data_IF_040160231531
#
_entry.id   IF_040160231531
#
_cell.length_a   1.000
_cell.length_b   1.000
_cell.length_c   1.000
_cell.angle_alpha   90.00
_cell.angle_beta   90.00
_cell.angle_gamma   90.00
#
_symmetry.space_group_name_H-M   'P 1'
#
loop_
_entity.id
_entity.type
_entity.pdbx_description
1 polymer ?
#
# COMPACT_ATOMS: atom_id res chain seq x y z
N UNK A 1 -4.04 -11.34 16.70
CA UNK A 1 -5.06 -11.47 17.83
C UNK A 1 -5.41 -12.48 17.15
N UNK A 2 -5.32 -13.75 18.29
CA UNK A 2 -5.09 -14.95 18.17
C UNK A 2 -6.74 -15.58 17.80
N UNK A 3 -6.52 -16.75 17.32
CA UNK A 3 -8.19 -17.87 16.70
C UNK A 3 -9.27 -17.61 18.34
N UNK A 4 -9.93 -17.24 18.41
CA UNK A 4 -10.84 -17.74 19.37
C UNK A 4 -12.08 -18.01 19.24
N UNK A 5 -13.02 -19.38 19.02
CA UNK A 5 -13.52 -19.69 18.51
C UNK A 5 -14.55 -20.01 20.00
N UNK A 6 -15.81 -19.53 20.10
CA UNK A 6 -16.65 -20.75 21.26
C UNK A 6 -17.42 -21.61 20.48
N UNK A 7 -17.97 -22.93 20.80
CA UNK A 7 -18.30 -24.17 20.35
C UNK A 7 -20.48 -23.91 20.48
N UNK A 8 -20.78 -23.35 19.34
CA UNK A 8 -22.41 -23.38 19.64
C UNK A 8 -23.08 -24.67 19.29
N UNK A 9 -22.56 -26.29 19.53
CA UNK A 9 -23.39 -27.08 19.56
C UNK A 9 -22.15 -28.69 19.68
N UNK A 10 -23.38 -29.79 19.98
CA UNK A 10 -22.88 -31.07 20.20
C UNK A 10 -21.95 -32.23 18.85
N UNK A 11 -21.80 -31.53 17.53
CA UNK A 11 -21.54 -32.65 16.93
C UNK A 11 -20.85 -31.84 15.90
N UNK A 12 -19.53 -30.66 16.18
CA UNK A 12 -18.73 -30.60 16.09
C UNK A 12 -17.09 -30.76 16.51
N UNK A 13 -16.91 -31.15 15.82
CA UNK A 13 -15.43 -32.26 16.54
C UNK A 13 -14.24 -30.79 15.69
N UNK A 14 -13.16 -31.27 16.93
CA UNK A 14 -11.70 -30.12 16.69
C UNK A 14 -11.25 -29.84 15.31
N UNK A 15 -11.30 -31.32 14.75
CA UNK A 15 -10.88 -31.53 13.26
C UNK A 15 -12.22 -30.87 12.67
N UNK A 16 -13.16 -30.97 12.47
CA UNK A 16 -14.21 -29.70 11.86
C UNK A 16 -13.72 -28.19 11.98
N UNK A 17 -13.71 -28.09 13.08
CA UNK A 17 -13.35 -26.60 13.36
C UNK A 17 -12.05 -25.93 12.66
N UNK A 18 -11.13 -27.01 12.92
CA UNK A 18 -9.70 -26.43 12.53
C UNK A 18 -9.94 -26.40 10.66
N UNK A 19 -10.85 -27.40 9.93
CA UNK A 19 -10.70 -27.58 8.94
C UNK A 19 -12.08 -26.26 8.03
N UNK A 20 -12.97 -26.03 9.31
CA UNK A 20 -13.71 -24.93 8.67
C UNK A 20 -12.94 -23.73 8.26
N UNK A 21 -12.04 -23.22 9.64
CA UNK A 21 -11.12 -22.37 9.64
C UNK A 21 -10.05 -22.70 8.20
N UNK A 22 -9.59 -23.89 7.79
CA UNK A 22 -8.29 -23.62 7.19
C UNK A 22 -9.41 -23.22 5.89
N UNK A 23 -10.78 -23.74 5.29
CA UNK A 23 -11.13 -23.35 4.40
C UNK A 23 -11.39 -22.10 4.00
N UNK A 24 -11.13 -20.65 4.70
CA UNK A 24 -11.11 -19.79 4.61
C UNK A 24 -9.69 -18.96 4.74
N UNK A 25 -8.67 -19.87 4.65
CA UNK A 25 -7.62 -19.14 4.35
C UNK A 25 -6.86 -19.25 2.66
N UNK A 26 -6.41 -17.96 2.45
CA UNK A 26 -5.87 -18.60 0.92
C UNK A 26 -4.91 -19.58 0.65
N UNK A 27 -4.97 -20.12 -0.23
CA UNK A 27 -3.88 -21.10 -0.82
C UNK A 27 -4.88 -22.29 -0.26
N UNK A 28 -6.11 -23.23 0.63
CA UNK A 28 -6.45 -24.37 0.93
C UNK A 28 -7.32 -25.09 -0.36
N UNK A 29 -6.54 -26.17 -0.94
CA UNK A 29 -7.18 -26.74 -1.92
C UNK A 29 -7.97 -27.59 -0.87
N UNK A 30 -9.23 -27.63 -1.35
CA UNK A 30 -10.39 -28.77 -1.00
C UNK A 30 -10.16 -30.24 -1.83
N UNK A 31 -8.92 -30.22 -2.36
CA UNK A 31 -8.59 -31.64 -2.62
C UNK A 31 -7.12 -31.93 -2.06
N UNK A 32 -6.42 -31.36 -1.42
CA UNK A 32 -5.43 -31.85 -0.48
C UNK A 32 -6.01 -32.83 0.35
N UNK A 33 -5.23 -34.13 0.60
CA UNK A 33 -5.41 -34.75 1.79
C UNK A 33 -4.89 -34.41 3.17
N UNK A 34 -5.50 -33.61 3.88
CA UNK A 34 -4.88 -33.60 5.36
C UNK A 34 -4.29 -34.72 6.25
N UNK A 35 -3.16 -34.42 6.77
CA UNK A 35 -2.86 -35.66 7.69
C UNK A 35 -3.33 -35.20 9.32
N UNK A 36 -4.59 -35.47 9.58
CA UNK A 36 -4.80 -34.93 11.32
C UNK A 36 -3.80 -35.77 12.53
N UNK A 37 -3.13 -36.71 12.07
CA UNK A 37 -2.60 -37.24 13.06
C UNK A 37 -1.77 -36.70 13.27
N UNK A 38 -0.99 -35.82 12.46
CA UNK A 38 0.01 -35.05 12.24
C UNK A 38 -0.47 -33.34 13.11
N UNK A 39 -1.94 -33.27 12.30
CA UNK A 39 -2.57 -32.56 13.18
C UNK A 39 -2.35 -32.03 14.74
N UNK A 40 -3.30 -33.05 15.20
CA UNK A 40 -3.51 -33.76 16.30
C UNK A 40 -1.94 -33.58 17.24
N UNK A 41 -1.08 -34.06 16.56
CA UNK A 41 0.28 -34.11 17.49
C UNK A 41 1.03 -32.95 17.99
N UNK A 42 0.30 -31.67 16.65
CA UNK A 42 0.90 -30.04 16.74
C UNK A 42 0.15 -29.53 17.81
N UNK A 43 -1.18 -29.94 17.95
CA UNK A 43 -2.25 -29.54 18.83
C UNK A 43 -2.51 -30.02 20.18
N UNK A 44 -1.39 -31.60 20.74
CA UNK A 44 -1.39 -32.12 21.65
C UNK A 44 0.26 -31.31 22.63
N UNK A 45 0.97 -31.46 21.53
CA UNK A 45 2.09 -29.94 22.18
C UNK A 45 1.94 -28.85 22.36
N UNK A 46 0.91 -28.04 21.35
CA UNK A 46 1.11 -26.74 22.15
C UNK A 46 -0.04 -26.97 23.27
N UNK A 47 -0.70 -27.73 24.15
CA UNK A 47 -1.31 -27.69 24.95
C UNK A 47 -0.60 -28.18 25.95
N UNK A 48 0.54 -28.86 25.49
CA UNK A 48 1.64 -29.61 26.76
C UNK A 48 2.11 -28.08 27.12
N UNK A 49 2.51 -27.49 26.53
CA UNK A 49 3.19 -25.73 25.87
C UNK A 49 2.30 -24.83 27.43
N UNK A 50 1.35 -24.95 27.07
CA UNK A 50 0.46 -23.95 27.47
C UNK A 50 -0.54 -24.45 29.06
N UNK A 51 0.45 -25.86 29.39
CA UNK A 51 -0.46 -26.48 30.87
C UNK A 51 0.81 -26.27 31.12
N UNK A 52 2.26 -26.52 30.41
CA UNK A 52 3.16 -26.02 31.32
C UNK A 52 3.56 -24.44 31.86
N UNK A 53 3.00 -23.45 31.52
CA UNK A 53 2.95 -22.29 31.64
C UNK A 53 1.55 -22.02 32.66
N UNK A 54 0.42 -23.40 33.52
CA UNK A 54 -0.13 -23.13 33.61
C UNK A 54 -1.56 -22.67 33.44
N UNK A 55 -1.63 -22.74 32.15
CA UNK A 55 -3.39 -21.65 31.63
C UNK A 55 -3.57 -23.43 30.53
N UNK A 56 -5.10 -22.91 30.47
CA UNK A 56 -5.79 -23.87 29.86
C UNK A 56 -6.19 -23.65 28.23
N UNK A 57 -6.25 -24.08 27.37
CA UNK A 57 -6.49 -23.80 26.43
C UNK A 57 -7.98 -23.51 25.77
N UNK A 58 -8.86 -24.67 26.54
CA UNK A 58 -10.02 -25.22 26.79
C UNK A 58 -10.33 -26.40 27.86
N UNK A 59 -11.47 -26.35 28.39
CA UNK A 59 -11.65 -27.20 29.50
C UNK A 59 -12.17 -28.74 29.26
N UNK A 60 -11.93 -29.10 27.95
CA UNK A 60 -11.87 -30.07 27.44
C UNK A 60 -10.94 -31.36 27.55
N UNK A 61 -11.18 -32.45 27.67
CA UNK A 61 -10.18 -34.12 27.77
C UNK A 61 -10.03 -34.37 27.31
N UNK A 62 -8.44 -35.30 26.82
CA UNK A 62 -8.37 -36.44 25.45
C UNK A 62 -9.26 -37.64 26.44
N UNK A 63 -10.73 -38.25 25.24
CA UNK A 63 -10.70 -39.52 25.69
C UNK A 63 -10.44 -40.99 25.00
N UNK A 64 -9.64 -41.33 26.25
CA UNK A 64 -8.32 -42.33 25.56
C UNK A 64 -9.22 -43.84 26.05
N UNK A 65 -10.73 -43.39 26.30
CA UNK A 65 -11.53 -44.79 26.40
C UNK A 65 -12.27 -45.40 25.17
N UNK A 66 -12.03 -45.38 24.37
CA UNK A 66 -12.22 -45.19 22.88
C UNK A 66 -11.32 -46.16 21.98
N UNK A 67 -10.81 -47.18 21.55
CA UNK A 67 -10.12 -48.46 21.18
C UNK A 67 -10.31 -47.42 19.50
N UNK A 68 -8.82 -46.97 18.94
CA UNK A 68 -8.83 -46.49 17.38
C UNK A 68 -8.64 -44.84 17.70
N UNK A 69 -9.06 -43.92 18.80
CA UNK A 69 -9.85 -42.84 18.80
C UNK A 69 -8.59 -41.93 20.05
N UNK A 70 -7.49 -42.56 19.86
CA UNK A 70 -6.10 -42.04 20.69
C UNK A 70 -5.58 -40.67 20.65
N UNK A 71 -6.16 -39.76 19.60
CA UNK A 71 -6.01 -38.23 19.34
C UNK A 71 -7.64 -37.50 19.26
N UNK A 72 -8.57 -38.10 19.83
CA UNK A 72 -9.60 -36.84 19.60
C UNK A 72 -9.77 -36.16 21.13
N UNK A 73 -10.01 -35.20 20.86
CA UNK A 73 -10.64 -34.64 22.35
C UNK A 73 -12.01 -33.50 22.05
N UNK A 74 -12.43 -34.42 23.54
CA UNK A 74 -14.21 -34.10 23.44
C UNK A 74 -14.27 -32.46 24.07
N UNK A 75 -14.90 -31.74 22.98
CA UNK A 75 -15.35 -30.20 22.90
C UNK A 75 -16.88 -30.40 23.82
N UNK A 76 -17.15 -29.31 24.44
CA UNK A 76 -18.14 -29.17 24.92
C UNK A 76 -19.34 -28.25 23.89
N UNK A 77 -20.51 -27.95 24.16
CA UNK A 77 -21.22 -26.57 24.10
C UNK A 77 -20.97 -25.62 25.07
N UNK A 78 -20.25 -24.47 24.37
CA UNK A 78 -19.50 -23.44 25.92
C UNK A 78 -18.36 -23.48 25.79
N UNK A 79 -17.69 -24.22 25.50
CA UNK A 79 -15.94 -24.67 25.47
C UNK A 79 -15.77 -23.52 24.33
N UNK A 80 -14.57 -22.77 25.04
CA UNK A 80 -13.82 -21.78 24.30
C UNK A 80 -12.49 -22.38 23.66
N UNK A 81 -12.00 -22.27 22.72
CA UNK A 81 -10.65 -22.45 22.39
C UNK A 81 -10.35 -21.33 22.02
N UNK A 82 -8.76 -21.18 22.80
CA UNK A 82 -8.08 -19.67 22.12
C UNK A 82 -6.43 -20.60 21.93
N UNK A 83 -6.27 -19.88 20.84
CA UNK A 83 -5.04 -19.91 20.18
C UNK A 83 -4.36 -18.91 19.94
N UNK A 84 -2.98 -18.52 19.95
CA UNK A 84 -2.45 -17.52 19.35
C UNK A 84 -2.14 -17.63 17.84
N UNK A 85 -1.95 -16.75 17.19
CA UNK A 85 -1.51 -16.77 15.59
C UNK A 85 -0.75 -17.76 15.38
N UNK A 86 0.79 -17.54 16.20
CA UNK A 86 1.94 -18.45 15.90
C UNK A 86 1.30 -19.73 16.65
N UNK A 87 0.02 -20.39 17.09
CA UNK A 87 -0.07 -21.85 17.37
C UNK A 87 -1.19 -22.39 16.55
N UNK A 88 -1.53 -20.92 15.87
CA UNK A 88 -2.86 -21.42 14.57
C UNK A 88 -1.90 -21.70 13.13
N UNK A 89 -0.87 -21.17 13.27
CA UNK A 89 -0.14 -21.31 11.98
C UNK A 89 0.87 -22.48 12.24
N UNK A 90 0.74 -23.32 13.00
CA UNK A 90 1.57 -24.54 13.63
C UNK A 90 0.25 -25.44 13.06
N UNK A 91 -0.78 -25.08 13.23
CA UNK A 91 -1.65 -25.84 12.65
C UNK A 91 -2.05 -26.09 11.22
N UNK A 92 -1.77 -24.68 11.15
CA UNK A 92 -1.92 -24.76 9.38
C UNK A 92 -1.56 -25.47 8.84
N UNK A 93 0.51 -25.04 9.15
CA UNK A 93 1.34 -25.82 8.12
C UNK A 93 1.49 -27.47 8.71
N UNK A 94 0.70 -28.06 9.81
CA UNK A 94 0.35 -29.50 9.77
C UNK A 94 -0.83 -30.15 8.68
N UNK A 95 -1.69 -29.38 8.51
CA UNK A 95 -2.34 -28.91 7.15
C UNK A 95 -2.35 -29.14 6.17
N UNK A 96 -0.54 -28.64 6.30
CA UNK A 96 -0.12 -28.64 4.97
C UNK A 96 -0.48 -27.43 4.48
N UNK A 97 -0.83 -26.22 4.58
CA UNK A 97 -1.07 -24.90 4.50
C UNK A 97 0.25 -24.17 4.48
N UNK A 98 1.04 -23.72 3.38
CA UNK A 98 2.69 -22.98 3.67
C UNK A 98 2.22 -21.65 3.82
N UNK A 99 2.03 -21.57 5.17
CA UNK A 99 1.76 -19.44 5.42
C UNK A 99 3.74 -18.74 5.83
N UNK A 100 4.61 -19.58 5.72
CA UNK A 100 5.78 -19.64 5.97
C UNK A 100 6.88 -18.39 4.74
N UNK A 101 5.80 -17.74 4.21
CA UNK A 101 6.69 -16.52 3.82
C UNK A 101 6.07 -14.79 4.83
N UNK A 102 6.64 -15.60 5.73
CA UNK A 102 6.56 -13.94 6.22
C UNK A 102 7.78 -14.01 7.80
N UNK A 103 8.95 -14.13 7.67
CA UNK A 103 9.57 -13.74 8.12
C UNK A 103 10.81 -12.25 7.78
N UNK A 104 11.05 -11.51 8.39
CA UNK A 104 11.89 -10.56 8.36
C UNK A 104 13.38 -10.99 8.28
N UNK A 105 14.25 -11.47 7.24
CA UNK A 105 15.53 -11.53 7.34
C UNK A 105 16.38 -10.30 8.08
N UNK A 106 16.51 -10.09 9.04
CA UNK A 106 17.20 -8.98 9.59
C UNK A 106 18.62 -8.82 8.87
N UNK A 107 19.31 -8.04 7.64
CA UNK A 107 19.71 -7.95 6.86
C UNK A 107 21.24 -7.07 7.91
N UNK A 108 22.09 -7.78 8.09
CA UNK A 108 23.22 -6.80 8.88
C UNK A 108 23.90 -5.59 8.04
N UNK A 109 23.71 -4.36 8.83
CA UNK A 109 24.24 -3.60 7.91
C UNK A 109 25.52 -3.62 6.98
N UNK A 110 25.63 -2.53 5.98
CA UNK A 110 26.93 -2.32 5.58
C UNK A 110 27.69 -1.37 5.81
N UNK A 111 29.12 -1.77 6.09
CA UNK A 111 29.70 -0.15 6.56
C UNK A 111 29.81 0.65 5.41
N UNK A 112 29.91 2.02 6.28
CA UNK A 112 30.38 3.37 5.53
C UNK A 112 31.25 3.53 4.65
N UNK A 113 30.67 3.89 3.91
CA UNK A 113 31.61 3.81 2.34
C UNK A 113 32.09 5.67 2.71
N UNK A 114 33.58 6.26 2.80
CA UNK A 114 34.01 7.32 2.53
C UNK A 114 33.45 8.56 1.23
N UNK A 115 33.63 9.63 1.37
CA UNK A 115 33.31 10.80 0.66
C UNK A 115 34.39 11.01 0.02
N UNK A 116 34.01 10.86 -1.37
CA UNK A 116 34.94 11.55 -2.62
C UNK A 116 34.81 13.23 -2.33
N UNK A 117 36.36 12.69 -2.78
CA UNK A 117 37.05 14.71 -2.75
C UNK A 117 36.82 15.23 -3.56
N UNK A 118 36.93 16.72 -3.52
CA UNK A 118 37.09 17.77 -3.99
C UNK A 118 37.57 17.54 -6.00
N UNK A 119 36.46 17.78 -6.88
CA UNK A 119 37.09 18.37 -8.31
C UNK A 119 37.08 19.52 -8.67
N UNK A 120 38.22 19.87 -9.14
CA UNK A 120 38.63 21.63 -9.78
C UNK A 120 37.90 22.44 -10.44
N UNK A 121 37.50 23.22 -10.47
CA UNK A 121 37.19 24.39 -11.48
C UNK A 121 38.07 24.30 -12.84
N UNK A 122 37.58 24.47 -14.24
CA UNK A 122 38.58 25.72 -15.26
C UNK A 122 37.89 26.68 -15.38
N UNK A 123 39.27 27.26 -15.70
CA UNK A 123 39.34 28.71 -15.74
C UNK A 123 38.70 29.18 -17.18
N UNK A 124 38.37 30.17 -17.14
CA UNK A 124 38.15 31.72 -18.23
C UNK A 124 39.04 31.28 -19.71
N UNK A 125 38.26 31.63 -21.32
CA UNK A 125 38.90 32.56 -21.99
C UNK A 125 37.73 32.73 -22.59
N UNK A 126 37.15 33.80 -23.51
CA UNK A 126 38.03 35.24 -24.19
C UNK A 126 36.91 35.88 -24.54
N UNK A 127 36.39 37.32 -24.64
CA UNK A 127 35.53 38.26 -25.48
C UNK A 127 36.42 38.37 -26.83
N UNK A 128 34.97 38.41 -27.84
CA UNK A 128 35.84 39.44 -28.94
C UNK A 128 34.90 40.96 -28.71
N UNK A 129 35.75 41.81 -28.90
CA UNK A 129 35.51 43.14 -28.86
C UNK A 129 34.61 43.50 -30.30
N UNK A 130 33.26 44.48 -29.55
CA UNK A 130 33.22 46.29 -30.17
C UNK A 130 33.00 46.21 -32.10
N UNK A 131 31.69 46.71 -31.94
CA UNK A 131 31.15 47.48 -33.24
C UNK A 131 30.21 48.68 -32.60
N UNK A 132 30.76 49.97 -32.49
CA UNK A 132 30.30 51.43 -33.06
C UNK A 132 28.71 51.78 -32.68
N UNK A 133 28.23 52.95 -32.02
CA UNK A 133 27.17 53.87 -31.60
C UNK A 133 26.93 54.49 -33.29
N UNK A 134 25.59 55.04 -33.22
CA UNK A 134 24.83 56.14 -33.74
C UNK A 134 24.13 56.92 -32.89
N UNK A 135 24.28 57.70 -32.27
CA UNK A 135 23.31 59.19 -32.28
C UNK A 135 21.41 59.05 -31.84
N UNK A 136 21.23 59.49 -30.71
CA UNK A 136 20.16 60.68 -30.40
C UNK A 136 19.01 61.09 -31.00
N UNK A 137 17.70 60.52 -30.56
CA UNK A 137 16.99 62.03 -30.79
C UNK A 137 15.66 61.59 -29.69
N UNK A 138 15.15 62.57 -29.04
CA UNK A 138 14.75 63.14 -27.95
C UNK A 138 13.43 61.98 -27.58
N UNK A 139 12.73 61.91 -26.81
CA UNK A 139 11.59 61.89 -26.04
C UNK A 139 10.57 63.27 -26.36
N UNK A 140 9.13 63.12 -26.14
CA UNK A 140 8.37 62.86 -24.78
C UNK A 140 7.06 62.34 -25.05
N UNK A 141 6.33 61.79 -23.72
CA UNK A 141 5.07 61.79 -23.47
C UNK A 141 4.73 61.00 -23.25
N UNK A 142 4.10 60.33 -21.78
CA UNK A 142 3.12 59.63 -21.42
C UNK A 142 1.72 59.06 -22.16
N UNK A 143 1.45 57.94 -22.09
CA UNK A 143 0.38 56.91 -22.62
C UNK A 143 0.31 55.68 -21.39
N UNK A 144 -0.68 56.01 -20.65
CA UNK A 144 -1.11 54.74 -19.88
C UNK A 144 -1.45 53.68 -20.58
N UNK A 145 -1.21 52.52 -19.48
CA UNK A 145 -0.96 50.85 -20.21
C UNK A 145 -2.87 50.64 -20.56
N UNK A 146 -2.77 49.41 -21.23
CA UNK A 146 -3.91 48.56 -21.44
C UNK A 146 -3.15 47.31 -21.18
N UNK A 147 -3.46 46.09 -20.39
CA UNK A 147 -3.44 45.36 -20.02
C UNK A 147 -2.29 44.05 -21.03
N UNK A 148 -1.88 43.57 -19.99
CA UNK A 148 -1.20 41.64 -19.64
C UNK A 148 -1.49 41.22 -21.20
N UNK A 149 -0.82 41.05 -21.95
CA UNK A 149 -0.60 40.10 -23.01
C UNK A 149 -0.52 38.81 -22.65
N UNK A 150 -1.86 37.99 -22.87
CA UNK A 150 -1.60 37.04 -22.15
C UNK A 150 -0.74 36.12 -23.24
N UNK A 151 0.42 35.44 -23.25
CA UNK A 151 1.18 34.49 -24.07
C UNK A 151 0.13 33.53 -24.31
N UNK A 152 0.09 33.19 -25.89
CA UNK A 152 -0.70 32.21 -26.09
C UNK A 152 0.05 30.94 -25.17
N UNK A 153 -0.94 30.05 -24.81
CA UNK A 153 -0.22 28.84 -24.50
C UNK A 153 0.61 28.00 -25.50
N UNK A 154 1.57 27.81 -25.18
CA UNK A 154 2.28 27.07 -26.55
C UNK A 154 1.81 25.65 -26.78
N UNK A 155 1.25 25.52 -27.82
CA UNK A 155 1.15 24.11 -28.58
C UNK A 155 1.56 22.74 -27.86
N UNK A 156 0.61 21.97 -27.69
CA UNK A 156 1.09 20.65 -26.72
C UNK A 156 2.44 20.50 -27.35
N UNK A 157 3.44 19.55 -26.54
CA UNK A 157 4.34 19.04 -26.51
C UNK A 157 4.20 17.78 -27.32
N UNK A 158 5.30 17.48 -28.46
CA UNK A 158 5.26 16.16 -28.81
C UNK A 158 5.28 15.16 -28.01
N UNK A 159 5.37 13.40 -28.53
CA UNK A 159 5.38 12.60 -27.80
C UNK A 159 6.79 12.81 -27.16
N UNK A 160 6.99 11.95 -25.97
CA UNK A 160 7.81 12.10 -24.79
C UNK A 160 9.22 11.54 -25.30
N UNK A 161 10.22 12.11 -25.49
CA UNK A 161 11.33 11.16 -26.15
C UNK A 161 11.75 10.29 -24.65
N UNK A 162 12.11 10.37 -23.62
CA UNK A 162 12.25 9.74 -22.41
C UNK A 162 10.97 9.32 -21.83
N UNK A 163 9.97 8.48 -21.99
CA UNK A 163 9.26 8.05 -21.16
C UNK A 163 10.09 7.51 -19.52
N UNK A 164 9.58 6.93 -18.56
CA UNK A 164 9.79 6.15 -17.26
C UNK A 164 10.48 5.36 -17.39
N UNK A 165 11.05 4.51 -16.66
CA UNK A 165 11.67 3.29 -17.41
C UNK A 165 10.63 2.32 -16.18
N UNK A 166 10.74 1.60 -16.75
CA UNK A 166 10.18 0.02 -16.02
C UNK A 166 9.98 -0.23 -14.51
N UNK A 167 9.30 0.36 -13.81
CA UNK A 167 9.60 -0.09 -12.06
C UNK A 167 9.33 -1.32 -11.45
N UNK A 168 9.36 -1.62 -9.88
CA UNK A 168 9.46 -2.73 -9.55
C UNK A 168 8.53 -3.93 -9.79
N UNK A 169 8.99 -5.00 -10.16
CA UNK A 169 7.88 -6.25 -10.41
C UNK A 169 7.47 -7.02 -9.23
N UNK A 170 5.98 -6.59 -8.95
CA UNK A 170 5.00 -6.49 -7.60
C UNK A 170 4.10 -7.73 -7.99
N UNK A 171 4.09 -8.59 -9.25
CA UNK A 171 3.31 -9.56 -9.49
C UNK A 171 3.10 -10.67 -8.78
N UNK A 172 4.74 -11.11 -8.54
CA UNK A 172 4.21 -12.10 -7.19
C UNK A 172 4.43 -11.62 -5.88
N UNK A 173 4.09 -10.82 -5.04
CA UNK A 173 3.90 -10.10 -4.25
C UNK A 173 2.53 -9.91 -3.48
N UNK A 174 1.94 -11.68 -3.11
CA UNK A 174 0.89 -11.67 -2.45
C UNK A 174 1.50 -11.33 -1.16
N UNK A 175 0.40 -10.70 -0.25
CA UNK A 175 0.23 -11.06 1.16
C UNK A 175 -0.80 -11.44 1.70
N UNK A 176 -0.87 -12.54 2.49
CA UNK A 176 -2.01 -13.21 2.65
C UNK A 176 -2.80 -11.49 4.00
N UNK A 177 -3.74 -11.39 3.38
CA UNK A 177 -4.52 -10.83 4.34
C UNK A 177 -4.93 -11.15 5.52
N UNK A 178 -4.78 -10.41 7.13
CA UNK A 178 -5.27 -11.46 8.20
C UNK A 178 -6.95 -10.99 8.38
N UNK A 179 -7.36 -11.91 8.87
CA UNK A 179 -8.45 -11.94 9.32
C UNK A 179 -9.53 -10.93 9.81
N UNK A 180 -8.49 -9.66 10.35
CA UNK A 180 -8.97 -8.86 11.39
C UNK A 180 -9.19 -7.76 10.45
N UNK A 181 -8.72 -7.66 8.97
CA UNK A 181 -9.65 -7.16 7.78
C UNK A 181 -10.56 -7.14 7.63
N UNK A 182 -11.23 -8.52 7.77
CA UNK A 182 -12.61 -9.05 7.04
C UNK A 182 -13.46 -8.68 8.26
N UNK A 183 -13.24 -9.12 9.34
CA UNK A 183 -14.05 -9.29 10.45
C UNK A 183 -14.65 -7.73 11.49
N UNK A 184 -15.93 -7.14 11.90
CA UNK A 184 -15.41 -6.20 12.35
C UNK A 184 -15.46 -7.12 14.02
N UNK A 185 -14.88 -5.14 15.03
CA UNK A 185 -14.23 -5.84 16.34
C UNK A 185 -15.81 -4.55 16.90
N UNK A 186 -16.63 -4.48 17.38
CA UNK A 186 -18.09 -3.82 17.65
C UNK A 186 -17.52 -3.08 19.02
N UNK A 187 -16.46 -3.60 19.52
CA UNK A 187 -15.67 -3.55 20.77
C UNK A 187 -14.95 -2.15 20.44
N UNK A 188 -14.08 -1.87 19.60
CA UNK A 188 -13.43 -0.99 19.32
C UNK A 188 -14.08 -0.13 18.32
N UNK A 189 -15.41 0.34 18.28
CA UNK A 189 -15.84 0.81 16.98
C UNK A 189 -15.58 2.07 17.24
N UNK A 190 -14.99 2.99 16.37
CA UNK A 190 -15.43 4.87 15.81
C UNK A 190 -13.83 4.48 16.85
N UNK A 191 -12.82 3.70 17.29
CA UNK A 191 -11.36 4.07 18.11
C UNK A 191 -10.26 4.05 17.37
N UNK A 192 -9.36 4.50 17.54
CA UNK A 192 -7.81 4.21 17.11
C UNK A 192 -7.12 3.81 18.24
N UNK A 193 -6.73 2.21 17.89
CA UNK A 193 -5.84 1.48 18.87
C UNK A 193 -4.15 1.11 17.91
N UNK A 194 -3.62 2.04 19.05
CA UNK A 194 -1.91 1.12 18.71
C UNK A 194 -1.28 0.29 18.94
N UNK A 195 -0.96 -0.88 18.35
CA UNK A 195 -0.16 -1.90 18.36
C UNK A 195 1.15 -2.26 18.48
N UNK A 196 1.56 -3.20 19.33
CA UNK A 196 2.51 -3.34 19.65
C UNK A 196 3.74 -3.46 18.32
N UNK A 197 3.33 -3.69 17.18
CA UNK A 197 4.33 -3.59 15.97
C UNK A 197 4.81 -2.04 16.00
N UNK A 198 3.99 -1.10 16.28
CA UNK A 198 4.16 0.55 16.04
C UNK A 198 2.89 0.76 15.39
N UNK A 199 1.99 0.07 14.31
CA UNK A 199 1.01 0.14 13.69
C UNK A 199 0.19 1.51 14.37
N UNK A 200 -1.40 1.25 13.79
CA UNK A 200 -2.28 2.12 14.74
C UNK A 200 -3.76 1.83 13.76
N UNK A 201 -4.64 0.95 14.08
CA UNK A 201 -5.47 0.36 13.40
C UNK A 201 -6.17 1.75 13.74
N UNK A 202 -7.27 2.08 12.83
CA UNK A 202 -8.39 3.22 12.91
C UNK A 202 -9.57 1.92 12.42
N UNK A 203 -10.77 2.10 13.60
CA UNK A 203 -11.99 1.57 13.17
C UNK A 203 -13.14 2.56 12.85
N UNK A 204 -13.95 1.86 12.30
CA UNK A 204 -15.10 2.64 12.18
C UNK A 204 -16.35 2.55 12.91
N UNK A 205 -17.78 3.12 12.91
CA UNK A 205 -18.67 3.09 13.71
C UNK A 205 -19.09 1.95 14.05
N UNK A 206 -18.76 1.01 12.96
CA UNK A 206 -19.21 -0.07 12.68
C UNK A 206 -18.12 -1.39 13.40
N UNK A 207 -16.91 -1.05 13.99
CA UNK A 207 -16.08 -1.97 14.08
C UNK A 207 -15.01 -2.52 13.32
N UNK A 208 -14.79 -2.01 11.94
CA UNK A 208 -14.31 -2.51 11.08
C UNK A 208 -12.81 -1.66 10.99
N UNK A 209 -11.96 -2.14 10.32
CA UNK A 209 -10.60 -1.50 10.62
C UNK A 209 -10.64 -0.90 8.95
N UNK A 210 -10.86 0.46 8.97
CA UNK A 210 -11.00 1.48 8.06
C UNK A 210 -9.71 1.81 7.43
N UNK A 211 -8.76 1.76 8.43
CA UNK A 211 -7.00 2.10 8.07
C UNK A 211 -6.29 1.98 8.96
N UNK A 212 -4.88 1.82 8.37
CA UNK A 212 -3.42 1.24 9.04
C UNK A 212 -3.08 2.61 9.16
N UNK A 213 -2.34 3.26 10.03
CA UNK A 213 -1.49 3.99 10.47
C UNK A 213 -0.41 3.51 10.85
N UNK A 214 1.10 4.30 10.45
CA UNK A 214 2.39 4.22 11.14
C UNK A 214 2.10 5.14 12.70
N UNK A 215 3.42 4.76 13.09
CA UNK A 215 3.70 5.36 14.50
C UNK A 215 3.71 7.12 14.71
N UNK A 216 3.94 7.69 13.41
CA UNK A 216 3.74 9.34 13.18
C UNK A 216 2.47 9.67 12.61
N UNK A 217 1.51 8.57 12.68
CA UNK A 217 -0.15 9.12 12.34
C UNK A 217 -0.41 8.79 11.18
N UNK A 218 0.70 8.50 10.10
CA UNK A 218 0.10 8.49 8.59
C UNK A 218 -0.59 7.37 8.00
N UNK A 219 -1.35 7.23 7.27
CA UNK A 219 -2.46 6.41 6.69
C UNK A 219 -1.11 5.09 5.76
N UNK A 220 -1.28 4.23 6.24
CA UNK A 220 -0.19 3.23 5.50
C UNK A 220 -1.09 1.74 4.86
N UNK A 221 -2.35 1.91 5.26
CA UNK A 221 -2.89 0.80 4.64
C UNK A 221 -4.86 1.46 4.37
N UNK A 222 -5.41 1.58 3.59
CA UNK A 222 -6.92 1.97 3.68
C UNK A 222 -7.64 0.51 3.36
N UNK A 223 -8.49 0.66 4.12
CA UNK A 223 -9.65 -0.59 3.06
C UNK A 223 -11.12 -0.44 2.72
N UNK A 224 -11.13 -0.58 1.92
CA UNK A 224 -12.04 0.19 0.74
C UNK A 224 -12.88 -1.26 1.02
N UNK A 225 -14.49 -0.90 1.74
CA UNK A 225 -15.48 -1.74 1.42
C UNK A 225 -16.67 -1.65 1.03
N UNK A 226 -17.44 -2.83 0.63
CA UNK A 226 -18.47 -2.10 -0.16
C UNK A 226 -20.01 -1.81 0.90
N UNK A 227 -21.20 -1.06 0.37
CA UNK A 227 -22.25 -0.91 0.95
C UNK A 227 -22.69 -2.45 2.20
N UNK A 228 -22.55 -3.60 1.50
CA UNK A 228 -22.86 -4.98 2.23
C UNK A 228 -21.65 -5.58 3.47
N UNK A 229 -20.43 -4.70 3.64
CA UNK A 229 -19.69 -4.54 4.68
C UNK A 229 -18.09 -5.87 3.88
N UNK A 230 -18.14 -5.98 2.53
CA UNK A 230 -17.51 -6.60 2.22
C UNK A 230 -15.74 -6.12 1.46
N UNK A 231 -14.89 -6.34 1.76
CA UNK A 231 -13.97 -5.74 1.49
C UNK A 231 -13.77 -6.05 -0.59
N UNK A 232 -13.78 -4.70 -0.71
CA UNK A 232 -13.63 -4.33 -2.22
C UNK A 232 -11.78 -4.13 -2.71
N UNK A 233 -11.29 -3.50 -1.84
CA UNK A 233 -9.92 -3.98 -2.20
C UNK A 233 -8.79 -3.06 -0.75
N UNK A 234 -7.77 -3.13 -1.55
CA UNK A 234 -6.92 -2.51 0.07
C UNK A 234 -5.97 -1.31 -1.20
N UNK A 235 -5.91 -0.27 -0.50
CA UNK A 235 -4.47 0.19 -0.72
C UNK A 235 -3.71 1.10 0.22
N UNK A 236 -2.60 0.17 -0.20
CA UNK A 236 -1.51 0.49 0.55
C UNK A 236 -0.39 2.08 0.37
N UNK A 237 0.12 2.31 1.12
CA UNK A 237 0.96 3.82 0.18
C UNK A 237 2.68 3.95 1.85
N UNK A 238 3.54 3.88 0.40
CA UNK A 238 4.50 3.85 0.74
C UNK A 238 4.98 5.90 1.08
N UNK A 239 5.79 6.22 1.98
CA UNK A 239 6.54 7.68 2.05
C UNK A 239 7.76 7.89 2.11
N UNK A 240 8.44 8.67 1.36
CA UNK A 240 9.49 9.26 1.46
C UNK A 240 10.19 9.99 2.84
N UNK A 241 11.97 10.45 3.06
CA UNK A 241 11.87 10.97 3.99
C UNK A 241 11.03 12.05 4.55
N UNK A 242 10.36 13.00 3.93
CA UNK A 242 9.50 14.02 4.09
C UNK A 242 8.20 13.58 4.45
N UNK A 243 8.13 12.84 4.29
CA UNK A 243 6.17 12.22 4.70
C UNK A 243 5.43 12.88 3.43
N UNK A 244 6.05 12.69 2.15
CA UNK A 244 5.33 12.93 0.92
C UNK A 244 4.94 11.09 0.14
N UNK A 245 4.06 11.02 0.07
CA UNK A 245 3.49 9.83 -0.61
C UNK A 245 4.19 9.82 -2.06
N UNK A 246 4.85 8.51 -1.95
CA UNK A 246 5.61 8.23 -2.86
C UNK A 246 5.45 7.07 -4.20
N UNK A 247 4.53 6.22 -3.18
CA UNK A 247 3.63 4.71 -4.06
C UNK A 247 2.41 4.60 -3.37
N UNK A 248 1.31 4.10 -4.03
CA UNK A 248 0.78 3.47 -3.93
C UNK A 248 0.17 2.57 -4.47
N UNK A 249 -0.35 1.21 -3.59
CA UNK A 249 -0.34 0.01 -3.93
C UNK A 249 -1.81 -0.46 -3.97
N UNK A 250 -2.55 -0.85 -5.41
CA UNK A 250 -4.00 -1.51 -5.43
C UNK A 250 -3.99 -2.68 -4.79
N UNK A 251 -4.80 -3.73 -4.41
CA UNK A 251 -5.17 -4.58 -3.95
C UNK A 251 -6.02 -5.14 -3.99
N UNK A 252 -6.56 -6.35 -4.81
CA UNK A 252 -7.95 -7.28 -4.46
C UNK A 252 -7.67 -7.78 -3.29
N UNK A 253 -9.01 -8.07 -2.84
CA UNK A 253 -9.69 -8.54 -1.71
C UNK A 253 -8.39 -10.20 -1.13
N UNK A 254 -8.12 -10.96 -2.29
CA UNK A 254 -7.00 -11.85 -1.95
C UNK A 254 -5.55 -11.62 -1.68
N UNK A 255 -5.25 -10.39 -1.64
CA UNK A 255 -4.23 -9.25 -1.50
C UNK A 255 -3.09 -9.61 -3.04
N UNK A 256 -3.62 -10.09 -4.06
CA UNK A 256 -3.24 -9.89 -5.48
C UNK A 256 -2.61 -8.59 -5.81
N UNK A 257 -2.06 -7.84 -6.17
CA UNK A 257 -1.69 -6.40 -6.77
C UNK A 257 -2.18 -6.09 -8.16
N UNK A 258 -3.45 -5.27 -8.34
CA UNK A 258 -4.05 -4.65 -9.91
C UNK A 258 -3.23 -3.83 -10.87
N UNK A 259 -2.62 -3.29 -9.99
CA UNK A 259 -1.81 -1.93 -10.41
C UNK A 259 -0.98 -1.11 -9.07
N UNK A 260 0.36 -0.36 -9.33
CA UNK A 260 0.51 0.55 -8.35
C UNK A 260 0.46 1.85 -9.24
N UNK A 261 0.54 2.95 -8.12
CA UNK A 261 1.51 4.15 -8.80
C UNK A 261 2.73 4.90 -7.88
N UNK A 262 3.35 5.55 -8.81
CA UNK A 262 4.89 5.86 -8.16
C UNK A 262 4.11 7.44 -8.37
N UNK A 263 4.73 8.09 -7.71
CA UNK A 263 4.58 9.75 -7.68
C UNK A 263 6.03 10.33 -7.05
N UNK A 264 6.29 11.15 -8.73
CA UNK A 264 7.85 12.25 -8.31
C UNK A 264 7.87 13.62 -7.86
N UNK A 265 8.14 14.42 -6.77
CA UNK A 265 8.50 15.74 -6.72
C UNK A 265 9.65 15.99 -7.19
N UNK A 266 9.47 17.86 -7.46
CA UNK A 266 10.63 18.84 -7.03
C UNK A 266 10.75 18.98 -5.68
N UNK A 267 11.94 19.94 -5.37
CA UNK A 267 12.35 20.15 -4.30
C UNK A 267 11.81 20.92 -3.84
N UNK A 268 10.40 21.74 -3.78
CA UNK A 268 9.45 22.49 -3.14
C UNK A 268 8.36 21.65 -2.55
N UNK A 269 8.28 20.24 -3.00
CA UNK A 269 7.37 19.09 -2.91
C UNK A 269 6.41 19.27 -3.78
N UNK A 270 6.30 19.77 -4.74
CA UNK A 270 5.28 19.87 -5.76
C UNK A 270 5.13 18.52 -6.42
N UNK A 271 4.26 17.96 -6.80
CA UNK A 271 4.60 16.40 -7.72
C UNK A 271 4.52 16.35 -9.22
N UNK A 272 5.64 16.49 -9.42
CA UNK A 272 6.13 16.67 -10.94
C UNK A 272 5.55 15.83 -12.13
N UNK A 273 5.41 14.61 -11.12
CA UNK A 273 4.88 13.00 -12.22
C UNK A 273 4.37 12.40 -11.54
N UNK A 274 3.39 11.61 -12.01
CA UNK A 274 2.25 10.45 -11.60
C UNK A 274 2.25 9.06 -12.17
N UNK A 275 3.12 8.04 -12.00
CA UNK A 275 3.22 6.77 -13.09
C UNK A 275 2.26 5.99 -12.27
N UNK A 276 1.22 5.08 -13.32
CA UNK A 276 0.78 3.84 -13.56
C UNK A 276 1.12 3.00 -14.00
N UNK A 277 1.30 2.00 -13.21
CA UNK A 277 1.71 0.67 -13.80
C UNK A 277 1.13 -0.65 -12.97
N UNK A 278 1.13 -1.31 -14.58
CA UNK A 278 0.43 -2.86 -14.04
C UNK A 278 1.62 -3.43 -12.90
N UNK A 279 1.21 -4.53 -12.30
CA UNK A 279 1.60 -5.38 -11.12
C UNK A 279 3.27 -5.90 -11.41
N UNK A 280 3.40 -5.86 -12.58
CA UNK A 280 4.31 -6.16 -13.33
C UNK A 280 6.00 -5.00 -13.72
N UNK A 281 5.17 -4.15 -13.38
CA UNK A 281 5.99 -2.60 -13.47
C UNK A 281 5.90 -1.94 -14.97
N UNK A 282 5.27 -2.56 -15.97
CA UNK A 282 4.69 -1.47 -17.26
C UNK A 282 3.84 -0.36 -16.47
N UNK A 283 4.38 0.06 -17.28
CA UNK A 283 3.65 1.64 -17.45
C UNK A 283 2.33 1.42 -18.20
N UNK A 284 1.52 2.15 -17.47
CA UNK A 284 -0.14 2.08 -18.22
C UNK A 284 -0.10 3.53 -18.72
N UNK A 285 0.31 4.63 -18.36
CA UNK A 285 0.75 5.67 -18.27
C UNK A 285 0.60 6.75 -17.50
N UNK A 286 1.49 7.65 -17.54
CA UNK A 286 2.51 9.01 -17.16
C UNK A 286 1.48 10.09 -16.97
N UNK A 287 1.37 11.23 -16.14
CA UNK A 287 1.20 12.66 -16.20
C UNK A 287 2.10 13.48 -15.60
N UNK A 288 2.78 14.03 -16.43
CA UNK A 288 3.22 15.30 -16.06
C UNK A 288 2.83 16.49 -15.47
N UNK A 289 2.91 17.14 -14.27
CA UNK A 289 2.15 18.49 -14.02
C UNK A 289 3.59 19.54 -14.06
N UNK A 290 3.07 20.81 -14.66
CA UNK A 290 4.12 21.79 -14.67
C UNK A 290 3.34 23.20 -14.35
N UNK A 291 4.20 23.26 -13.60
CA UNK A 291 3.77 25.07 -12.46
C UNK A 291 4.53 26.16 -13.14
N UNK A 292 3.58 26.90 -12.22
CA UNK A 292 4.09 28.34 -12.50
C UNK A 292 4.84 28.83 -11.53
N UNK A 293 5.49 30.05 -11.23
CA UNK A 293 6.06 30.30 -10.04
C UNK A 293 5.56 30.34 -9.06
N UNK A 294 4.22 30.85 -8.77
CA UNK A 294 3.56 30.37 -7.36
C UNK A 294 3.38 28.88 -7.01
N UNK A 295 3.66 28.34 -7.64
CA UNK A 295 3.16 26.40 -7.45
C UNK A 295 1.80 26.01 -7.90
N UNK A 296 1.47 26.57 -8.49
CA UNK A 296 0.20 26.76 -9.09
C UNK A 296 -0.10 25.58 -10.58
N UNK A 297 -0.22 24.54 -10.59
CA UNK A 297 -0.67 23.89 -11.86
C UNK A 297 -0.87 24.53 -12.95
N UNK A 298 -0.06 24.77 -13.89
CA UNK A 298 -0.62 25.36 -15.57
C UNK A 298 -0.80 24.33 -16.73
N UNK A 299 -0.37 23.33 -16.41
CA UNK A 299 -0.21 22.55 -17.45
C UNK A 299 -0.62 20.78 -17.00
N UNK A 300 -1.38 20.20 -17.38
CA UNK A 300 -0.83 18.06 -17.20
C UNK A 300 -0.78 18.19 -18.61
N UNK A 301 -0.37 16.99 -18.58
CA UNK A 301 0.58 15.90 -20.10
C UNK A 301 -0.06 14.64 -19.34
N UNK A 302 -1.30 13.81 -19.80
CA UNK A 302 -0.82 12.60 -19.92
C UNK A 302 -0.52 11.53 -21.18
N UNK A 303 0.37 10.75 -21.28
CA UNK A 303 0.90 9.86 -21.99
C UNK A 303 0.69 8.50 -21.72
N UNK A 304 0.65 7.68 -22.57
CA UNK A 304 0.64 5.92 -22.70
C UNK A 304 1.89 5.40 -22.26
N UNK A 305 2.07 4.26 -22.65
CA UNK A 305 3.19 3.45 -22.13
C UNK A 305 4.47 4.16 -23.49
N UNK A 306 3.81 4.27 -24.49
CA UNK A 306 4.88 4.76 -25.57
C UNK A 306 5.77 6.27 -25.80
N UNK A 307 4.33 7.10 -24.57
CA UNK A 307 5.15 8.54 -24.92
C UNK A 307 4.21 9.42 -25.56
N UNK A 308 3.16 8.42 -26.24
CA UNK A 308 2.38 9.17 -27.09
C UNK A 308 1.78 9.91 -25.85
N UNK A 309 1.06 11.46 -26.38
CA UNK A 309 -0.06 11.98 -25.99
C UNK A 309 -1.33 11.39 -25.91
N UNK A 310 -1.84 11.29 -24.80
CA UNK A 310 -3.22 10.74 -24.57
C UNK A 310 -3.96 12.04 -24.39
N UNK A 311 -3.70 12.77 -23.92
CA UNK A 311 -4.59 14.13 -23.10
C UNK A 311 -3.63 15.31 -22.81
N UNK A 312 -4.28 16.19 -22.78
CA UNK A 312 -3.37 17.58 -22.15
C UNK A 312 -4.76 18.72 -21.58
N UNK A 313 -4.41 19.10 -20.62
CA UNK A 313 -4.95 19.83 -19.94
C UNK A 313 -4.38 21.17 -19.47
N UNK A 314 -4.87 22.59 -19.78
CA UNK A 314 -3.81 24.04 -19.78
C UNK A 314 -5.08 24.81 -18.78
N UNK A 315 -4.02 25.36 -17.72
CA UNK A 315 -4.91 26.16 -16.88
C UNK A 315 -4.53 27.54 -16.31
N UNK A 316 -5.28 28.50 -16.23
CA UNK A 316 -4.98 29.64 -16.03
C UNK A 316 -5.43 30.24 -14.64
N UNK A 317 -5.64 30.90 -13.77
CA UNK A 317 -5.97 31.55 -12.82
C UNK A 317 -5.98 33.02 -12.80
N UNK A 318 -7.22 33.51 -12.05
CA UNK A 318 -7.93 34.96 -12.01
C UNK A 318 -7.19 34.97 -11.16
N UNK A 319 -7.40 36.87 -10.56
CA UNK A 319 -6.49 37.48 -9.59
C UNK A 319 -6.94 36.66 -7.82
N UNK A 320 -8.26 35.93 -7.65
CA UNK A 320 -8.52 35.24 -6.67
C UNK A 320 -7.41 34.02 -6.70
N UNK A 321 -7.16 33.57 -7.52
CA UNK A 321 -6.48 32.28 -7.56
C UNK A 321 -7.40 31.09 -7.86
N UNK A 322 -8.40 31.49 -8.89
CA UNK A 322 -9.43 30.56 -8.99
C UNK A 322 -9.35 30.17 -10.48
N UNK A 323 -9.34 28.76 -10.75
CA UNK A 323 -9.05 27.47 -11.28
C UNK A 323 -10.09 28.01 -12.94
N UNK A 324 -9.27 29.25 -13.79
CA UNK A 324 -9.66 28.88 -15.13
C UNK A 324 -9.57 28.44 -16.33
N UNK A 325 -10.06 26.98 -16.45
CA UNK A 325 -10.19 25.92 -17.46
C UNK A 325 -9.67 26.25 -18.87
N UNK A 326 -8.96 25.68 -19.69
CA UNK A 326 -8.90 26.37 -21.07
C UNK A 326 -9.48 25.01 -21.78
N UNK A 327 -10.40 24.77 -22.34
CA UNK A 327 -10.58 23.91 -23.27
C UNK A 327 -10.23 24.38 -24.06
N UNK A 328 -8.90 23.22 -24.59
CA UNK A 328 -8.46 23.20 -26.59
C UNK A 328 -9.64 22.34 -26.86
N UNK A 329 -10.29 22.46 -27.61
CA UNK A 329 -11.30 22.04 -28.46
C UNK A 329 -10.06 20.81 -29.43
N UNK A 330 -10.61 19.80 -29.30
CA UNK A 330 -9.51 18.58 -30.50
C UNK A 330 -10.17 18.90 -31.54
N UNK A 331 -9.12 19.46 -32.57
CA UNK A 331 -9.16 19.60 -34.21
C UNK A 331 -9.32 18.00 -34.54
#
# INVERSE_FOLDING_TARGET
MGFDYTISGKEQGLTYIFLEQAKKQAGFDANQKIDWTKVMSVFDEIQKEEQAEGQSLFHGGTDKTRAGWGNSYQIWKGDRIQLSDEQMNRIYSAMGLDLSATTPTTASAPTTATAPTTATAPTTATAPTTATASTTASAPTTATAPTTATTPLAAPPAQDQNPPAKGDDLSSTQIPLGIQFLLPDKSKAGQKIPNEDGTIYSYDENGYISEVLDEKGREIKSIIRRADGSVRSFIDQEYDDKGKVVRYINREPDGTITFYCDEEYDENGNETRFIMRKADGSILTYTDYIYDENGRVIREITRDSDGAISSYHDYKYDENGNKIEIDNEEE
#
